data_IF_113613971223
#
_entry.id   IF_113613971223
#
_cell.length_a   1.000
_cell.length_b   1.000
_cell.length_c   1.000
_cell.angle_alpha   90.00
_cell.angle_beta   90.00
_cell.angle_gamma   90.00
#
_symmetry.space_group_name_H-M   'P 1'
#
loop_
_entity.id
_entity.type
_entity.pdbx_description
1 polymer ?
#
# COMPACT_ATOMS: atom_id res chain seq x y z
N UNK A 1 -2.09 23.57 -8.67
CA UNK A 1 -3.67 22.97 -8.93
C UNK A 1 -3.84 21.51 -8.59
N UNK A 2 -4.54 21.63 -8.13
CA UNK A 2 -4.75 20.13 -6.68
C UNK A 2 -5.16 18.46 -7.90
N UNK A 3 -4.03 18.27 -7.99
CA UNK A 3 -3.79 17.26 -8.32
C UNK A 3 -5.04 15.92 -8.05
N UNK A 4 -5.69 15.32 -8.38
CA UNK A 4 -6.61 13.86 -7.46
C UNK A 4 -6.10 12.98 -7.19
N UNK A 5 -5.63 12.93 -6.36
CA UNK A 5 -5.11 11.69 -5.23
C UNK A 5 -5.97 10.49 -5.17
N UNK A 6 -7.01 10.90 -5.85
CA UNK A 6 -8.71 10.33 -5.90
C UNK A 6 -7.96 9.78 -7.11
N UNK A 7 -7.90 8.47 -7.64
CA UNK A 7 -7.88 7.76 -9.17
C UNK A 7 -9.10 6.90 -8.93
N UNK A 8 -10.28 7.36 -9.16
CA UNK A 8 -11.31 6.46 -9.39
C UNK A 8 -10.83 5.26 -10.64
N UNK A 9 -10.46 4.32 -9.97
CA UNK A 9 -9.98 3.02 -10.93
C UNK A 9 -11.69 2.46 -11.14
N UNK A 10 -12.02 3.11 -12.35
CA UNK A 10 -13.21 2.41 -13.04
C UNK A 10 -13.29 1.37 -13.70
N UNK A 11 -11.94 1.02 -14.46
CA UNK A 11 -11.87 -0.13 -14.90
C UNK A 11 -12.01 -1.68 -14.20
N UNK A 12 -11.01 -1.29 -12.90
CA UNK A 12 -11.57 -2.37 -11.58
C UNK A 12 -12.88 -2.82 -11.38
N UNK A 13 -13.98 -1.77 -11.23
CA UNK A 13 -15.17 -1.99 -11.11
C UNK A 13 -16.26 -3.10 -12.36
N UNK A 14 -15.67 -2.58 -13.30
CA UNK A 14 -16.34 -3.61 -14.28
C UNK A 14 -15.68 -4.84 -14.39
N UNK A 15 -14.58 -5.62 -14.19
CA UNK A 15 -14.15 -6.79 -13.99
C UNK A 15 -14.73 -7.17 -12.84
N UNK A 16 -14.93 -6.86 -11.88
CA UNK A 16 -15.24 -7.92 -10.54
C UNK A 16 -16.65 -8.01 -10.62
N UNK A 17 -17.16 -8.97 -10.23
CA UNK A 17 -18.52 -9.49 -10.05
C UNK A 17 -18.87 -9.73 -8.88
N UNK A 18 -20.05 -9.71 -8.29
CA UNK A 18 -20.77 -9.72 -7.14
C UNK A 18 -20.46 -8.70 -5.97
N UNK A 19 -21.16 -7.87 -5.45
CA UNK A 19 -20.96 -6.95 -4.30
C UNK A 19 -21.43 -7.01 -3.09
N UNK A 20 -21.07 -7.36 -2.51
CA UNK A 20 -21.33 -7.66 -0.95
C UNK A 20 -20.08 -6.83 0.34
N UNK A 21 -21.02 -5.58 0.76
CA UNK A 21 -19.95 -5.16 1.89
C UNK A 21 -20.13 -5.81 3.04
N UNK A 22 -18.99 -5.63 3.78
CA UNK A 22 -18.42 -6.45 5.03
C UNK A 22 -17.99 -5.39 5.94
N UNK A 23 -18.85 -4.59 7.05
CA UNK A 23 -18.12 -4.07 8.24
C UNK A 23 -17.93 -4.90 9.00
N UNK A 24 -16.70 -4.67 9.43
CA UNK A 24 -15.51 -5.69 10.28
C UNK A 24 -14.99 -4.55 11.11
N UNK A 25 -14.82 -5.25 12.53
CA UNK A 25 -13.66 -4.52 14.05
C UNK A 25 -12.79 -5.27 13.73
N UNK A 26 -11.31 -5.21 14.04
CA UNK A 26 -10.03 -5.58 14.65
C UNK A 26 -9.57 -5.60 16.04
N UNK A 27 -8.78 -6.23 16.23
CA UNK A 27 -8.25 -5.83 17.51
C UNK A 27 -7.63 -4.83 17.59
N UNK A 28 -7.17 -3.82 16.38
CA UNK A 28 -6.66 -2.51 16.58
C UNK A 28 -7.18 -1.22 15.83
N UNK A 29 -9.05 -1.65 15.85
CA UNK A 29 -9.67 -0.52 15.33
C UNK A 29 -10.55 -0.73 14.34
N UNK A 30 -11.37 -0.30 13.78
CA UNK A 30 -11.91 -0.31 12.22
C UNK A 30 -10.76 0.09 11.49
N UNK A 31 -10.76 -0.67 10.34
CA UNK A 31 -10.42 -0.59 8.78
C UNK A 31 -10.99 1.00 8.45
N UNK A 32 -10.25 1.30 6.99
CA UNK A 32 -10.23 2.62 6.50
C UNK A 32 -12.41 2.55 6.11
N UNK A 33 -13.26 1.30 5.42
CA UNK A 33 -13.91 1.05 5.04
C UNK A 33 -14.49 -0.13 5.22
N UNK A 34 -15.44 -0.98 4.61
CA UNK A 34 -16.34 -1.60 4.36
C UNK A 34 -15.11 -2.75 3.36
N UNK A 35 -14.98 -3.99 3.98
CA UNK A 35 -14.92 -5.16 2.81
C UNK A 35 -15.56 -5.00 1.73
N UNK A 36 -15.60 -5.21 0.56
CA UNK A 36 -15.88 -5.38 -0.73
C UNK A 36 -15.71 -6.70 -0.62
N UNK A 37 -16.51 -7.64 -0.48
CA UNK A 37 -16.34 -8.86 -1.31
C UNK A 37 -16.75 -9.29 -2.66
N UNK A 38 -15.71 -9.49 -3.48
CA UNK A 38 -16.37 -9.64 -5.09
C UNK A 38 -15.53 -10.66 -5.40
N UNK A 39 -15.47 -11.07 -6.82
CA UNK A 39 -14.68 -12.42 -7.79
C UNK A 39 -13.98 -11.96 -8.94
N UNK A 40 -13.11 -12.03 -9.11
CA UNK A 40 -12.62 -11.82 -10.24
C UNK A 40 -12.43 -13.17 -11.17
N UNK A 41 -13.53 -13.43 -12.14
CA UNK A 41 -13.94 -15.11 -12.59
C UNK A 41 -13.96 -15.96 -11.49
N UNK A 42 -13.43 -16.90 -11.05
CA UNK A 42 -13.23 -17.48 -10.07
C UNK A 42 -12.26 -17.38 -8.67
N UNK A 43 -11.71 -16.37 -9.05
CA UNK A 43 -10.93 -15.98 -7.72
C UNK A 43 -10.89 -14.92 -6.79
N UNK A 44 -12.01 -15.08 -5.38
CA UNK A 44 -11.90 -14.32 -4.89
C UNK A 44 -11.90 -12.97 -4.50
N UNK A 45 -11.95 -11.99 -3.93
CA UNK A 45 -11.48 -10.84 -4.07
C UNK A 45 -12.28 -9.79 -2.97
N UNK A 46 -10.97 -9.29 -2.12
CA UNK A 46 -11.15 -8.14 -1.28
C UNK A 46 -11.20 -7.08 -1.12
N UNK A 47 -11.29 -5.94 -2.22
CA UNK A 47 -11.14 -4.59 -2.38
C UNK A 47 -11.69 -4.03 -0.88
N UNK A 48 -10.60 -2.65 -0.71
CA UNK A 48 -10.30 -2.15 0.27
C UNK A 48 -10.20 -0.81 0.07
N UNK A 49 -10.76 0.32 0.09
CA UNK A 49 -9.94 1.90 0.15
C UNK A 49 -9.63 2.15 0.97
N UNK A 50 -8.18 2.64 0.98
CA UNK A 50 -7.18 2.69 1.97
C UNK A 50 -7.54 4.25 2.83
N UNK A 51 -8.08 4.87 2.24
CA UNK A 51 -8.55 6.24 2.62
C UNK A 51 -10.24 6.47 2.29
N UNK A 52 -10.78 5.59 2.56
CA UNK A 52 -11.95 5.30 2.63
C UNK A 52 -12.68 5.68 1.18
N UNK A 53 -13.92 5.09 0.89
CA UNK A 53 -14.24 5.22 -0.66
C UNK A 53 -15.20 6.94 -0.94
N UNK A 54 -14.44 7.61 0.40
CA UNK A 54 -15.10 9.42 -0.10
C UNK A 54 -13.59 9.67 -0.01
N UNK A 55 -12.43 9.30 0.63
CA UNK A 55 -10.84 9.90 0.08
C UNK A 55 -10.96 10.50 1.78
N UNK A 56 -11.85 10.64 2.47
CA UNK A 56 -11.91 11.11 3.41
C UNK A 56 -10.54 11.02 4.59
N UNK A 57 -9.73 10.22 4.51
CA UNK A 57 -9.10 9.62 5.41
C UNK A 57 -7.33 10.06 5.23
N UNK A 58 -6.79 11.21 5.13
CA UNK A 58 -5.53 10.95 5.51
C UNK A 58 -4.43 10.46 5.44
N UNK A 59 -2.80 9.81 4.67
CA UNK A 59 -1.92 9.02 4.76
C UNK A 59 -1.59 8.70 6.31
N UNK A 60 -0.94 9.85 6.93
CA UNK A 60 -0.98 9.58 8.46
C UNK A 60 -1.88 9.36 9.48
N UNK A 61 -3.20 9.03 9.10
CA UNK A 61 -4.38 8.66 9.84
C UNK A 61 -4.94 7.24 9.50
N UNK A 62 -4.47 6.88 8.41
CA UNK A 62 -5.04 5.21 7.49
C UNK A 62 -4.34 4.64 8.36
N UNK A 63 -5.61 3.58 9.09
CA UNK A 63 -5.35 2.53 10.42
C UNK A 63 -4.78 1.51 9.26
N UNK A 64 -3.62 1.36 8.81
CA UNK A 64 -2.63 0.10 8.63
C UNK A 64 -2.78 -0.94 9.53
N UNK A 65 -2.76 -0.93 10.39
CA UNK A 65 -2.72 -2.42 11.54
C UNK A 65 -4.64 -2.67 11.03
N UNK A 66 -5.35 -1.88 11.28
CA UNK A 66 -6.70 -2.68 11.33
C UNK A 66 -6.59 -3.18 9.84
N UNK A 67 -6.51 -2.52 8.39
CA UNK A 67 -6.31 -2.61 7.29
C UNK A 67 -6.08 -4.36 6.98
N UNK A 68 -4.67 -4.28 7.16
CA UNK A 68 -4.11 -5.84 7.14
C UNK A 68 -4.70 -6.63 8.01
N UNK A 69 -5.04 -6.14 9.37
CA UNK A 69 -5.56 -7.37 9.74
C UNK A 69 -6.84 -7.83 9.34
N UNK A 70 -7.64 -7.17 8.79
CA UNK A 70 -9.21 -7.76 8.38
C UNK A 70 -8.99 -8.20 6.94
N UNK A 71 -7.81 -7.88 6.39
CA UNK A 71 -7.47 -8.68 4.89
C UNK A 71 -7.14 -10.22 5.36
N UNK A 72 -6.34 -10.19 6.40
CA UNK A 72 -5.96 -11.51 6.36
C UNK A 72 -7.47 -12.46 7.15
N UNK A 73 -7.78 -11.52 8.41
CA UNK A 73 -9.08 -12.47 8.93
C UNK A 73 -9.86 -13.00 7.89
N UNK A 74 -10.18 -12.10 6.39
CA UNK A 74 -10.98 -12.53 5.43
C UNK A 74 -10.68 -13.82 5.09
N UNK A 75 -9.26 -14.04 5.00
CA UNK A 75 -8.55 -14.96 4.43
C UNK A 75 -7.73 -15.19 3.84
N UNK A 76 -7.74 -13.62 2.79
CA UNK A 76 -6.62 -13.21 1.66
C UNK A 76 -5.67 -13.83 1.91
N UNK A 77 -4.84 -14.26 0.76
CA UNK A 77 -3.24 -14.70 0.96
C UNK A 77 -2.64 -14.24 -0.33
N UNK A 78 -2.86 -13.00 -0.67
CA UNK A 78 -2.16 -11.87 -1.31
C UNK A 78 -2.59 -10.33 -0.96
N UNK A 79 -1.96 -9.33 -0.70
CA UNK A 79 -2.45 -7.98 -1.34
C UNK A 79 -1.78 -7.00 -2.18
N UNK A 80 -2.51 -7.13 -3.13
CA UNK A 80 -1.92 -6.16 -4.13
C UNK A 80 -2.44 -5.01 -3.90
N UNK A 81 -1.55 -3.80 -4.15
CA UNK A 81 -2.36 -2.52 -3.48
C UNK A 81 -1.97 -1.47 -5.41
N UNK A 82 -2.60 -0.39 -5.18
CA UNK A 82 -2.07 0.53 -5.80
C UNK A 82 -1.80 1.64 -5.37
N UNK A 83 -0.65 2.78 -5.60
CA UNK A 83 -0.28 3.81 -4.57
C UNK A 83 0.11 4.66 -6.12
N UNK A 84 -0.21 6.05 -5.84
CA UNK A 84 0.27 7.12 -6.79
C UNK A 84 1.63 7.95 -6.31
N UNK A 85 2.72 8.34 -7.01
CA UNK A 85 3.35 8.74 -6.09
C UNK A 85 4.25 9.76 -7.43
N UNK A 86 5.34 10.73 -6.68
CA UNK A 86 5.94 11.50 -7.47
C UNK A 86 6.90 10.76 -8.47
N UNK A 87 7.16 11.01 -9.64
CA UNK A 87 8.55 10.52 -9.87
C UNK A 87 10.14 11.45 -9.19
N UNK A 88 10.78 10.71 -9.50
CA UNK A 88 12.46 11.49 -8.96
C UNK A 88 13.50 11.27 -10.10
N UNK A 89 12.94 10.35 -11.72
CA UNK A 89 14.05 9.86 -12.33
C UNK A 89 13.36 10.36 -13.66
N UNK A 90 14.04 10.71 -14.92
CA UNK A 90 13.31 11.23 -15.90
C UNK A 90 13.16 10.10 -16.88
N UNK A 91 13.34 8.61 -16.85
CA UNK A 91 12.92 7.72 -16.88
C UNK A 91 11.72 7.40 -16.54
N UNK A 92 10.63 7.43 -15.58
CA UNK A 92 9.59 7.59 -14.72
C UNK A 92 8.74 8.76 -15.05
N UNK A 93 7.76 8.79 -16.27
CA UNK A 93 6.91 9.47 -16.77
C UNK A 93 5.59 9.63 -15.76
N UNK A 94 5.08 10.43 -16.17
CA UNK A 94 3.11 10.59 -16.21
C UNK A 94 3.19 9.37 -16.18
N UNK A 95 1.71 8.86 -15.90
CA UNK A 95 0.99 7.97 -16.97
C UNK A 95 1.49 6.43 -16.40
N UNK A 96 3.20 6.60 -15.99
CA UNK A 96 3.95 5.35 -16.14
C UNK A 96 3.52 4.12 -14.75
N UNK A 97 3.38 3.16 -15.49
CA UNK A 97 2.93 2.09 -14.37
C UNK A 97 4.56 1.02 -13.89
N UNK A 98 4.78 1.16 -12.37
CA UNK A 98 6.20 0.95 -12.34
C UNK A 98 5.83 -0.17 -10.83
N UNK A 99 6.69 -1.40 -10.06
CA UNK A 99 6.16 -1.95 -9.50
C UNK A 99 7.47 -1.68 -8.07
N UNK A 100 7.24 -1.20 -7.07
CA UNK A 100 7.89 -0.90 -6.22
C UNK A 100 8.99 -2.15 -5.58
N UNK A 101 9.73 -2.67 -5.49
CA UNK A 101 10.75 -4.09 -4.62
C UNK A 101 11.38 -3.80 -3.60
N UNK A 102 11.92 -2.31 -3.44
CA UNK A 102 12.59 -1.51 -2.02
C UNK A 102 12.27 -0.23 -1.96
N UNK A 103 11.95 0.11 -0.52
CA UNK A 103 11.86 1.63 -0.09
C UNK A 103 12.69 2.16 1.26
N UNK A 104 12.69 3.16 1.46
CA UNK A 104 13.00 3.96 2.47
C UNK A 104 12.07 4.66 2.93
N UNK A 105 11.91 4.36 4.78
CA UNK A 105 10.81 5.00 5.57
C UNK A 105 11.37 5.88 6.23
N UNK A 106 10.62 7.09 5.50
CA UNK A 106 10.94 8.83 6.44
C UNK A 106 9.31 8.80 7.17
N UNK A 107 8.29 8.00 7.19
CA UNK A 107 7.52 7.90 8.28
C UNK A 107 7.68 8.39 9.73
N UNK A 108 7.07 8.88 10.15
CA UNK A 108 7.49 9.05 11.61
C UNK A 108 6.22 9.00 13.12
N UNK A 109 4.87 9.11 12.26
CA UNK A 109 3.97 8.85 13.21
C UNK A 109 3.10 7.66 13.69
N UNK A 110 3.57 6.39 12.53
CA UNK A 110 2.51 5.45 12.35
C UNK A 110 3.22 4.21 12.94
N UNK A 111 2.21 3.20 13.80
CA UNK A 111 2.35 1.79 14.61
C UNK A 111 2.93 1.40 12.91
N UNK A 112 3.89 0.37 13.66
CA UNK A 112 4.71 -0.37 12.45
C UNK A 112 4.75 -2.03 12.21
N UNK A 113 4.15 -2.49 13.43
CA UNK A 113 3.91 -3.48 14.22
C UNK A 113 2.58 -3.91 14.85
N UNK A 114 2.20 -5.34 14.74
CA UNK A 114 1.43 -5.58 15.61
C UNK A 114 1.76 -5.91 17.01
N UNK A 115 2.73 -6.46 17.38
CA UNK A 115 3.66 -7.26 18.50
C UNK A 115 4.32 -5.61 19.15
N UNK A 116 2.83 -4.51 19.67
CA UNK A 116 3.59 -3.48 20.65
C UNK A 116 3.45 -3.65 22.18
N UNK A 117 3.23 -5.03 22.13
CA UNK A 117 2.99 -5.46 23.96
C UNK A 117 1.48 -5.49 24.02
N UNK A 118 0.19 -4.40 23.16
CA UNK A 118 -0.51 -3.84 23.99
C UNK A 118 -1.78 -4.88 24.22
N UNK A 119 -1.48 -5.86 22.45
CA UNK A 119 -2.85 -6.80 22.19
C UNK A 119 -2.28 -8.05 22.26
N UNK A 120 -3.29 -8.63 22.93
CA UNK A 120 -3.34 -10.48 23.29
C UNK A 120 -3.59 -11.14 22.13
N UNK A 121 -3.73 -10.74 20.97
CA UNK A 121 -3.57 -11.49 19.64
C UNK A 121 -2.20 -11.59 18.78
N UNK A 122 -1.26 -10.36 19.55
CA UNK A 122 -0.47 -10.41 18.77
C UNK A 122 0.68 -10.42 19.87
N UNK A 123 0.86 -11.16 20.82
CA UNK A 123 2.04 -11.23 22.14
C UNK A 123 3.96 -11.65 21.57
N UNK A 124 4.70 -11.03 22.06
CA UNK A 124 6.35 -10.93 22.11
C UNK A 124 6.45 -10.14 21.07
N UNK A 125 8.07 -10.23 20.81
CA UNK A 125 8.54 -9.47 20.21
C UNK A 125 8.55 -10.01 18.92
N UNK A 126 8.42 -9.24 17.80
CA UNK A 126 8.15 -9.85 16.81
C UNK A 126 9.31 -8.92 15.03
N UNK A 127 10.81 -9.34 15.22
CA UNK A 127 11.50 -9.12 14.64
C UNK A 127 11.67 -9.99 13.23
N UNK A 128 11.09 -9.10 11.66
CA UNK A 128 11.49 -9.98 10.74
C UNK A 128 12.32 -9.20 9.93
N UNK A 129 12.78 -10.07 8.90
CA UNK A 129 13.71 -9.36 7.74
C UNK A 129 12.93 -8.73 6.80
N UNK A 130 13.70 -7.54 6.60
CA UNK A 130 12.50 -6.94 5.12
C UNK A 130 13.44 -6.49 4.36
N UNK A 131 14.56 -7.12 4.12
CA UNK A 131 15.44 -7.44 2.40
C UNK A 131 14.06 -7.78 1.32
N UNK A 132 13.54 -8.58 1.70
CA UNK A 132 12.35 -8.97 0.51
C UNK A 132 11.15 -8.95 1.15
N UNK A 133 11.13 -7.27 1.11
CA UNK A 133 9.15 -7.10 1.65
C UNK A 133 8.06 -6.63 0.85
N UNK A 134 8.75 -7.67 -0.37
CA UNK A 134 7.53 -7.75 -1.73
C UNK A 134 8.02 -8.63 -2.13
N UNK A 135 7.00 -9.76 -2.19
CA UNK A 135 6.43 -11.36 -2.67
C UNK A 135 7.39 -11.22 -4.09
N UNK A 136 8.65 -12.55 -4.29
CA UNK A 136 8.83 -12.39 -5.39
C UNK A 136 7.68 -13.03 -6.27
N UNK A 137 7.22 -13.96 -6.05
CA UNK A 137 6.30 -14.61 -7.27
C UNK A 137 5.39 -13.68 -7.23
N UNK A 138 4.57 -13.07 -6.51
CA UNK A 138 3.63 -12.10 -6.86
C UNK A 138 4.05 -10.70 -8.12
N UNK A 139 5.18 -10.21 -7.33
CA UNK A 139 6.11 -9.66 -8.31
C UNK A 139 6.12 -10.39 -9.84
N UNK A 140 6.71 -11.30 -10.05
CA UNK A 140 6.88 -11.94 -11.34
C UNK A 140 5.16 -12.15 -11.85
N UNK A 141 4.52 -12.21 -11.31
CA UNK A 141 3.08 -12.29 -12.35
C UNK A 141 2.83 -11.12 -12.82
N UNK A 142 3.73 -10.23 -12.07
CA UNK A 142 2.78 -8.73 -12.37
C UNK A 142 3.88 -8.05 -13.18
N UNK A 143 5.03 -8.54 -13.07
CA UNK A 143 6.35 -7.80 -13.93
C UNK A 143 6.26 -8.30 -15.51
N UNK A 144 5.68 -9.34 -16.09
CA UNK A 144 5.33 -9.21 -17.44
C UNK A 144 4.24 -8.39 -17.87
N UNK A 145 3.48 -7.70 -16.92
CA UNK A 145 2.76 -6.51 -17.57
C UNK A 145 3.68 -5.27 -17.16
N UNK A 146 4.05 -5.17 -15.89
CA UNK A 146 4.90 -3.84 -15.65
C UNK A 146 6.24 -3.86 -15.62
N UNK A 147 6.88 -3.58 -16.81
CA UNK A 147 8.19 -4.09 -17.12
C UNK A 147 9.61 -3.58 -16.04
N UNK A 148 9.24 -2.73 -15.01
CA UNK A 148 10.36 -1.86 -14.55
C UNK A 148 10.02 -1.97 -12.61
N UNK A 149 11.25 -2.17 -12.19
CA UNK A 149 11.36 -2.09 -10.41
C UNK A 149 11.89 -0.82 -10.62
N UNK A 150 11.17 -0.58 -9.37
CA UNK A 150 11.52 1.21 -8.88
C UNK A 150 11.69 0.57 -7.00
N UNK A 151 12.55 1.75 -6.61
CA UNK A 151 12.99 1.78 -4.88
C UNK A 151 12.08 2.74 -4.85
N UNK A 152 11.09 3.49 -3.99
CA UNK A 152 10.44 4.15 -3.16
C UNK A 152 10.96 5.20 -1.89
N UNK A 153 10.41 5.80 -2.05
CA UNK A 153 10.71 7.10 -0.86
C UNK A 153 9.14 6.75 -0.36
N UNK A 154 8.64 6.86 0.97
CA UNK A 154 7.94 6.70 1.43
C UNK A 154 7.59 8.03 2.86
N UNK A 155 7.48 9.41 2.67
CA UNK A 155 7.52 10.23 3.53
C UNK A 155 5.85 10.15 4.51
N UNK A 156 5.93 10.75 5.45
CA UNK A 156 4.81 11.16 6.37
C UNK A 156 3.70 11.57 5.67
N UNK A 157 3.74 12.66 5.00
CA UNK A 157 2.79 14.03 4.53
C UNK A 157 2.24 14.44 6.17
N UNK A 158 1.27 14.89 5.21
CA UNK A 158 0.34 16.02 4.14
C UNK A 158 1.01 16.62 3.14
N UNK A 159 2.01 16.83 3.69
CA UNK A 159 2.42 17.98 2.97
C UNK A 159 3.05 17.19 1.94
N UNK A 160 3.51 17.42 0.57
CA UNK A 160 4.85 17.46 -0.38
C UNK A 160 5.51 17.83 0.28
N UNK A 161 6.76 17.26 -0.75
CA UNK A 161 8.33 17.88 -0.32
C UNK A 161 8.33 18.95 -0.49
N UNK A 162 9.54 19.38 0.46
CA UNK A 162 9.84 21.14 -0.46
C UNK A 162 11.18 20.73 -1.76
N UNK A 163 11.67 21.55 -2.49
CA UNK A 163 12.24 21.55 -3.20
C UNK A 163 13.25 21.17 -3.27
N UNK A 164 14.31 21.56 -1.99
CA UNK A 164 15.86 20.87 -1.01
C UNK A 164 15.38 19.54 -0.57
N UNK A 165 14.10 18.51 -0.29
CA UNK A 165 14.14 17.60 -0.01
C UNK A 165 13.78 16.80 -1.50
N UNK A 166 13.22 17.19 -2.64
CA UNK A 166 12.93 16.97 -4.00
C UNK A 166 14.39 16.53 -4.45
N UNK A 167 15.44 17.39 -4.36
CA UNK A 167 16.58 17.44 -4.91
C UNK A 167 17.36 16.33 -4.16
N UNK A 168 17.31 16.10 -2.80
CA UNK A 168 17.99 14.64 -2.13
C UNK A 168 17.65 13.38 -2.28
N UNK A 169 16.07 13.44 -2.66
CA UNK A 169 15.61 11.93 -3.10
C UNK A 169 16.43 11.38 -4.06
N UNK A 170 17.19 11.62 -5.46
CA UNK A 170 17.55 11.13 -6.57
C UNK A 170 19.17 10.35 -5.99
N UNK A 171 19.50 11.39 -4.96
CA UNK A 171 20.29 11.38 -4.75
C UNK A 171 20.95 10.02 -3.37
N UNK A 172 19.99 9.63 -2.96
CA UNK A 172 19.68 8.29 -2.47
C UNK A 172 19.77 7.07 -2.80
N UNK A 173 19.32 7.27 -4.11
CA UNK A 173 19.10 6.20 -5.29
C UNK A 173 17.56 5.77 -5.24
N UNK A 174 16.70 6.86 -4.66
CA UNK A 174 15.62 6.78 -5.01
C UNK A 174 15.08 7.05 -6.52
N UNK A 175 13.96 6.24 -6.28
CA UNK A 175 13.02 6.42 -8.21
C UNK A 175 11.73 7.06 -7.91
N UNK A 176 10.87 6.91 -6.81
CA UNK A 176 9.46 7.57 -6.55
C UNK A 176 9.68 7.49 -5.42
N UNK A 177 8.53 8.92 -5.05
CA UNK A 177 8.32 9.15 -3.54
C UNK A 177 6.67 9.15 -3.37
N UNK A 178 6.17 8.51 -2.32
CA UNK A 178 4.86 8.20 -1.57
C UNK A 178 4.77 8.86 0.00
N UNK A 179 3.42 8.12 -0.13
CA UNK A 179 3.14 8.56 1.37
C UNK A 179 2.34 7.28 1.72
N UNK A 180 2.26 6.39 1.31
CA UNK A 180 1.25 5.25 1.89
C UNK A 180 2.43 3.30 1.87
N UNK A 181 2.96 3.32 1.25
CA UNK A 181 4.08 1.92 1.42
C UNK A 181 3.90 1.98 2.91
N UNK A 182 4.79 2.43 3.33
CA UNK A 182 5.37 2.08 4.34
C UNK A 182 4.24 2.82 5.64
N UNK A 183 3.63 2.31 7.10
CA UNK A 183 4.01 0.86 7.51
C UNK A 183 3.48 -0.63 6.23
N UNK A 184 2.14 -0.11 5.38
CA UNK A 184 1.46 -1.15 4.86
C UNK A 184 2.69 -2.52 4.37
N UNK A 185 3.49 -2.48 4.25
CA UNK A 185 4.37 -3.41 3.54
C UNK A 185 5.09 -4.05 4.50
N UNK A 186 5.47 -3.92 6.01
CA UNK A 186 5.92 -4.32 7.18
C UNK A 186 4.38 -4.92 7.60
N UNK A 187 3.43 -4.40 7.79
CA UNK A 187 2.32 -5.25 8.31
C UNK A 187 1.93 -6.44 7.47
N UNK A 188 1.71 -6.46 6.57
CA UNK A 188 1.63 -7.16 5.38
C UNK A 188 2.51 -8.42 5.68
N UNK A 189 3.63 -8.28 5.33
CA UNK A 189 4.50 -9.27 5.89
C UNK A 189 4.59 -9.81 7.20
N UNK A 190 4.56 -9.38 8.08
CA UNK A 190 4.26 -9.52 9.91
C UNK A 190 2.42 -10.67 9.77
N UNK A 191 1.92 -10.24 8.98
CA UNK A 191 0.79 -10.97 8.52
C UNK A 191 0.95 -12.61 7.97
N UNK A 192 1.93 -12.64 7.04
CA UNK A 192 2.48 -13.59 6.65
C UNK A 192 1.03 -13.69 5.23
N UNK A 193 1.10 -12.41 4.85
CA UNK A 193 0.82 -12.02 3.21
C UNK A 193 1.70 -11.81 2.27
N UNK A 194 1.40 -12.12 1.26
CA UNK A 194 2.11 -12.02 -0.14
C UNK A 194 1.63 -10.43 -0.48
N UNK A 195 2.86 -9.96 -0.51
CA UNK A 195 2.40 -8.22 -0.88
C UNK A 195 2.91 -7.53 -2.29
N UNK A 196 2.53 -6.68 -2.95
CA UNK A 196 2.80 -6.15 -4.11
C UNK A 196 2.59 -5.30 -3.79
N UNK A 197 2.85 -3.91 -5.13
CA UNK A 197 2.57 -2.53 -4.67
C UNK A 197 3.04 -2.09 -6.27
N UNK A 198 1.27 -2.06 -7.52
CA UNK A 198 1.56 -1.50 -8.08
C UNK A 198 1.65 0.58 -7.85
N UNK A 199 2.47 0.79 -8.72
CA UNK A 199 2.91 2.10 -8.60
C UNK A 199 2.64 2.84 -9.99
N UNK A 200 1.69 4.27 -9.61
CA UNK A 200 1.56 5.18 -10.86
C UNK A 200 2.25 6.39 -10.58
N UNK A 201 3.03 6.40 -11.30
CA UNK A 201 3.88 8.43 -11.39
C UNK A 201 2.63 9.22 -12.09
N UNK A 202 2.18 10.13 -10.80
CA UNK A 202 1.12 11.23 -11.05
C UNK A 202 2.56 12.65 -12.19
N UNK A 203 3.20 12.88 -11.25
CA UNK A 203 4.22 13.77 -11.62
C UNK A 203 5.56 13.87 -11.26
#
# INVERSE_FOLDING_TARGET
>A
MPIPTAMKMGIIAEILEGRTEKYVDTPFGKPSDALVLRKIKNVDCVPLARHGRQHTIMPSKVNYQANIWALKEEGCTHVIVTTACGSSREENQPGDVVLIDQFIDRTTMRPQTFYDGSYSCARGVCDIPVAESFCPQTREALIETVKKLVTALTIQGPRFSSWAESCMIPTWGMHVINVTTVPEVFLAKKAGLCYASMTIATD
#
